data_IF_142156335838
#
_entry.id   IF_142156335838
#
_cell.length_a   1.000
_cell.length_b   1.000
_cell.length_c   1.000
_cell.angle_alpha   90.00
_cell.angle_beta   90.00
_cell.angle_gamma   90.00
#
_symmetry.space_group_name_H-M   'P 1'
#
loop_
_entity.id
_entity.type
_entity.pdbx_description
1 polymer ?
#
# COMPACT_ATOMS: atom_id res chain seq x y z
N UNK A 1 17.59 -1.87 -19.70
CA UNK A 1 17.28 -1.76 -18.43
C UNK A 1 16.82 -3.37 -17.56
N UNK A 2 17.54 -3.16 -16.63
CA UNK A 2 17.59 -5.00 -15.79
C UNK A 2 16.14 -4.70 -15.19
N UNK A 3 15.30 -6.17 -15.77
CA UNK A 3 13.78 -6.47 -15.21
C UNK A 3 14.35 -7.06 -13.71
N UNK A 4 14.07 -5.36 -13.17
CA UNK A 4 14.02 -6.43 -11.33
C UNK A 4 13.01 -7.26 -11.28
N UNK A 5 13.66 -8.61 -10.83
CA UNK A 5 12.45 -9.94 -10.96
C UNK A 5 12.01 -9.31 -8.83
N UNK A 6 10.93 -8.35 -8.84
CA UNK A 6 10.48 -7.87 -7.18
C UNK A 6 9.81 -9.97 -6.94
N UNK A 7 10.31 -10.72 -6.52
CA UNK A 7 9.70 -12.02 -5.56
C UNK A 7 8.48 -11.41 -4.77
N UNK A 8 9.37 -10.61 -3.53
CA UNK A 8 8.66 -9.84 -2.27
C UNK A 8 8.46 -8.87 -2.31
N UNK A 9 7.49 -7.94 -1.87
CA UNK A 9 6.93 -6.85 -1.32
C UNK A 9 6.76 -6.21 0.14
N UNK A 10 7.20 -7.59 0.85
CA UNK A 10 7.15 -7.11 2.43
C UNK A 10 8.09 -5.43 2.87
N UNK A 11 8.04 -5.23 3.37
CA UNK A 11 9.00 -4.00 4.23
C UNK A 11 8.87 -2.86 2.62
N UNK A 12 8.00 -2.94 1.96
CA UNK A 12 8.08 -2.09 0.22
C UNK A 12 7.10 -1.01 0.76
N UNK A 13 7.02 0.17 0.08
CA UNK A 13 5.44 1.16 0.01
C UNK A 13 5.02 0.93 -1.59
N UNK A 14 3.69 0.45 -1.41
CA UNK A 14 2.99 0.95 -2.82
C UNK A 14 2.76 2.24 -2.58
N UNK A 15 2.81 3.40 -3.78
CA UNK A 15 2.64 4.48 -3.71
C UNK A 15 1.21 4.49 -5.14
N UNK A 16 0.03 5.22 -4.79
CA UNK A 16 -0.92 5.42 -5.61
C UNK A 16 -0.79 6.01 -6.84
N UNK A 17 -0.55 5.72 -7.99
CA UNK A 17 -0.74 6.88 -9.33
C UNK A 17 -1.39 8.16 -9.34
N UNK A 18 -1.76 8.90 -9.66
CA UNK A 18 -2.69 9.81 -9.87
C UNK A 18 -3.69 9.30 -10.36
N UNK A 19 -4.07 8.62 -10.94
CA UNK A 19 -4.77 7.82 -12.15
C UNK A 19 -5.73 6.43 -11.57
N UNK A 20 -5.10 6.15 -10.33
CA UNK A 20 -5.99 5.23 -9.59
C UNK A 20 -7.18 6.34 -8.92
N UNK A 21 -8.29 5.87 -9.50
CA UNK A 21 -9.26 6.45 -9.04
C UNK A 21 -9.96 5.83 -7.99
N UNK A 22 -9.60 4.95 -7.16
CA UNK A 22 -10.58 3.76 -6.48
C UNK A 22 -10.41 4.49 -4.98
N UNK A 23 -11.59 5.17 -4.18
CA UNK A 23 -11.90 6.29 -3.39
C UNK A 23 -11.12 4.94 -1.91
N UNK A 24 -10.67 4.12 -1.91
CA UNK A 24 -9.71 3.00 -0.39
C UNK A 24 -8.37 3.75 -1.08
N UNK A 25 -7.80 3.67 -2.13
CA UNK A 25 -6.44 3.85 -2.26
C UNK A 25 -6.21 5.13 -2.73
N UNK A 26 -6.86 6.26 -3.31
CA UNK A 26 -6.63 7.56 -4.02
C UNK A 26 -5.69 8.11 -3.03
N UNK A 27 -4.64 8.83 -3.39
CA UNK A 27 -3.14 9.09 -2.79
C UNK A 27 -2.77 8.11 -1.51
N UNK A 28 -3.05 6.98 -1.46
CA UNK A 28 -2.96 6.06 -0.35
C UNK A 28 -0.89 5.72 -0.57
N UNK A 29 -0.42 5.68 0.14
CA UNK A 29 0.67 5.14 0.50
C UNK A 29 0.34 3.81 1.54
N UNK A 30 0.79 2.53 1.23
CA UNK A 30 0.53 1.55 1.60
C UNK A 30 1.82 0.77 1.89
N UNK A 31 2.18 0.34 3.18
CA UNK A 31 3.48 -0.52 3.65
C UNK A 31 3.00 -1.95 3.39
N UNK A 32 3.65 -3.10 3.06
CA UNK A 32 3.36 -3.75 2.61
C UNK A 32 3.98 -4.95 4.21
N UNK A 33 3.03 -5.16 4.68
CA UNK A 33 3.84 -5.82 6.03
C UNK A 33 3.55 -7.62 6.07
N UNK A 34 3.40 -8.19 4.82
CA UNK A 34 3.16 -9.79 4.22
C UNK A 34 3.20 -9.53 2.94
N UNK A 35 3.80 -10.60 1.88
CA UNK A 35 3.46 -10.78 0.63
C UNK A 35 3.90 -11.65 0.43
N UNK A 36 3.26 -13.28 0.20
CA UNK A 36 2.96 -14.53 0.13
C UNK A 36 2.12 -14.46 -1.25
N UNK A 37 2.45 -15.72 -1.72
CA UNK A 37 1.49 -16.66 -2.34
C UNK A 37 -0.15 -16.19 -2.82
N UNK A 38 -0.57 -16.73 -1.62
CA UNK A 38 -2.11 -16.44 -0.82
C UNK A 38 -2.14 -15.10 -0.84
N UNK A 39 -1.82 -13.98 -1.28
CA UNK A 39 -1.62 -12.55 -1.44
C UNK A 39 -0.97 -11.45 -0.46
N UNK A 40 -1.29 -10.48 -0.42
CA UNK A 40 -0.57 -9.18 0.50
C UNK A 40 -1.05 -9.08 1.40
N UNK A 41 -1.18 -8.53 2.77
CA UNK A 41 -1.46 -7.74 3.85
C UNK A 41 -0.27 -6.30 3.88
N UNK A 42 -0.80 -5.20 4.18
CA UNK A 42 -0.70 -4.05 4.41
C UNK A 42 -1.40 -2.92 4.88
N UNK A 43 -0.83 -2.04 5.12
CA UNK A 43 -1.78 -0.75 6.34
C UNK A 43 -1.18 0.50 5.48
N UNK A 44 -2.51 1.51 5.18
CA UNK A 44 -2.50 3.14 4.89
C UNK A 44 -1.46 3.87 5.35
N UNK A 45 -0.67 4.05 5.44
CA UNK A 45 0.72 5.12 6.21
C UNK A 45 -0.32 6.47 6.47
N UNK A 46 -1.04 7.00 5.34
CA UNK A 46 -1.12 8.36 5.42
C UNK A 46 -2.35 9.19 5.39
N UNK A 47 -3.29 7.43 6.17
CA UNK A 47 -4.69 8.23 6.08
C UNK A 47 -5.27 8.45 7.78
N UNK A 48 -4.98 9.56 8.37
CA UNK A 48 -5.25 9.28 9.37
C UNK A 48 -6.94 9.24 10.14
N UNK A 49 -7.22 8.47 10.72
CA UNK A 49 -8.58 8.24 11.43
C UNK A 49 -8.52 9.30 12.39
N UNK A 50 -9.85 9.73 11.65
CA UNK A 50 -10.67 10.70 12.97
C UNK A 50 -11.71 10.07 13.75
N UNK A 51 -10.63 9.13 14.99
CA UNK A 51 -11.68 8.50 15.89
C UNK A 51 -12.30 10.16 16.94
N UNK A 52 -13.42 10.28 16.78
CA UNK A 52 -13.66 11.42 18.01
C UNK A 52 -13.36 10.94 19.22
N UNK A 53 -12.45 11.96 19.79
CA UNK A 53 -12.12 12.09 21.04
C UNK A 53 -13.49 12.63 21.63
N UNK A 54 -14.18 11.27 21.74
CA UNK A 54 -15.40 11.58 23.02
C UNK A 54 -15.09 11.50 23.91
#
# INVERSE_FOLDING_TARGET
MKNIEIKNLTCMFLVAVPSLKDPNFERSVVLICDHSKDGAFGLIINRILVSSFV
#
